data_IF_507404278757
#
_entry.id   IF_507404278757
#
_cell.length_a   1.000
_cell.length_b   1.000
_cell.length_c   1.000
_cell.angle_alpha   90.00
_cell.angle_beta   90.00
_cell.angle_gamma   90.00
#
_symmetry.space_group_name_H-M   'P 1'
#
loop_
_entity.id
_entity.type
_entity.pdbx_description
1 polymer ?
#
# COMPACT_ATOMS: atom_id res chain seq x y z
N UNK A 1 -0.36 12.22 10.29
CA UNK A 1 0.22 12.00 9.32
C UNK A 1 0.83 10.55 8.95
N UNK A 2 0.21 10.11 7.70
CA UNK A 2 0.93 8.50 7.49
C UNK A 2 2.28 8.38 7.09
N UNK A 3 3.24 7.27 7.39
CA UNK A 3 4.38 7.66 7.19
C UNK A 3 4.75 6.71 6.59
N UNK A 4 4.14 6.35 5.21
CA UNK A 4 4.34 5.50 4.24
C UNK A 4 5.81 5.72 3.40
N UNK A 5 5.87 7.01 3.29
CA UNK A 5 7.42 6.81 2.63
C UNK A 5 8.87 6.25 3.63
N UNK A 6 8.54 6.44 5.12
CA UNK A 6 9.26 5.54 5.61
C UNK A 6 9.23 4.24 5.56
N UNK A 7 7.87 3.45 5.13
CA UNK A 7 7.75 2.17 4.36
C UNK A 7 8.83 2.05 3.23
N UNK A 8 8.39 2.40 2.42
CA UNK A 8 9.85 2.66 0.94
C UNK A 8 10.62 2.22 1.89
N UNK A 9 11.10 3.61 2.40
CA UNK A 9 12.91 3.98 2.27
C UNK A 9 12.97 2.98 3.04
N UNK A 10 12.52 2.00 4.51
CA UNK A 10 13.15 0.50 5.02
C UNK A 10 13.30 -0.38 4.90
N UNK A 11 11.97 -0.61 3.55
CA UNK A 11 11.72 -2.06 2.28
C UNK A 11 13.08 -1.64 1.90
N UNK A 12 13.35 -0.51 1.26
CA UNK A 12 14.62 -0.66 -0.06
C UNK A 12 15.81 -1.01 0.85
N UNK A 13 16.06 -0.25 2.18
CA UNK A 13 17.35 -0.45 2.60
C UNK A 13 17.43 -2.22 2.79
N UNK A 14 16.09 -2.56 3.32
CA UNK A 14 16.83 -4.39 3.68
C UNK A 14 16.90 -5.05 2.49
N UNK A 15 16.02 -4.54 1.34
CA UNK A 15 16.02 -4.96 -0.03
C UNK A 15 17.67 -4.75 -0.24
N UNK A 16 18.64 -3.78 -0.16
CA UNK A 16 19.38 -3.71 -0.68
C UNK A 16 20.67 -4.42 0.08
N UNK A 17 20.51 -4.83 1.71
CA UNK A 17 20.81 -5.66 1.70
C UNK A 17 20.76 -7.22 2.18
N UNK A 18 19.71 -7.21 1.15
CA UNK A 18 19.24 -8.61 0.68
C UNK A 18 19.40 -9.26 -1.01
N UNK A 19 20.70 -8.21 -1.41
CA UNK A 19 20.97 -7.88 -2.76
C UNK A 19 19.83 -7.99 -3.80
N UNK A 20 18.64 -7.60 -3.32
CA UNK A 20 17.44 -7.19 -4.33
C UNK A 20 17.75 -5.74 -5.48
N UNK A 21 17.72 -5.84 -6.87
CA UNK A 21 17.72 -4.44 -6.92
C UNK A 21 16.14 -4.34 -7.38
N UNK A 22 16.52 -2.44 -7.08
CA UNK A 22 15.16 -1.53 -7.05
C UNK A 22 14.02 -2.05 -8.34
N UNK A 23 14.54 -2.45 -9.49
CA UNK A 23 14.17 -2.62 -10.59
C UNK A 23 12.74 -4.45 -10.23
N UNK A 24 12.84 -5.22 -9.56
CA UNK A 24 12.66 -6.35 -9.23
C UNK A 24 11.54 -5.58 -7.81
N UNK A 25 11.50 -4.88 -7.34
CA UNK A 25 10.38 -4.29 -6.67
C UNK A 25 9.46 -3.76 -6.70
N UNK A 26 8.30 -4.29 -6.63
CA UNK A 26 6.81 -3.71 -7.03
C UNK A 26 6.31 -2.14 -6.56
N UNK A 27 6.66 -1.28 -5.37
CA UNK A 27 6.53 -0.27 -5.43
C UNK A 27 7.12 0.49 -6.36
N UNK A 28 6.15 2.05 -6.69
CA UNK A 28 7.33 2.71 -7.50
C UNK A 28 8.20 3.59 -6.41
N UNK A 29 9.15 3.69 -6.37
CA UNK A 29 10.27 4.17 -4.96
C UNK A 29 10.15 5.61 -5.31
N UNK A 30 10.45 5.72 -6.73
CA UNK A 30 10.46 7.14 -6.84
C UNK A 30 8.94 8.32 -6.93
N UNK A 31 7.92 7.74 -6.15
CA UNK A 31 6.67 8.22 -5.96
C UNK A 31 6.73 8.72 -4.42
N UNK A 32 5.84 9.74 -3.94
CA UNK A 32 5.57 10.01 -2.61
C UNK A 32 4.49 8.98 -2.50
N UNK A 33 4.62 8.16 -1.95
CA UNK A 33 3.44 6.92 -1.22
C UNK A 33 2.46 7.60 -0.11
N UNK A 34 2.70 8.63 0.65
CA UNK A 34 1.80 9.42 1.69
C UNK A 34 0.59 10.24 0.58
N UNK A 35 1.28 11.23 -0.77
CA UNK A 35 0.55 11.42 -1.52
C UNK A 35 -0.35 10.42 -2.41
N UNK A 36 0.36 9.59 -3.08
CA UNK A 36 -0.70 8.61 -3.98
C UNK A 36 -1.56 8.17 -2.92
N UNK A 37 -1.46 7.81 -2.34
CA UNK A 37 -2.76 7.39 -0.76
C UNK A 37 -3.57 7.62 -0.65
N UNK A 38 -3.48 9.30 -0.60
CA UNK A 38 -3.98 10.34 -0.16
C UNK A 38 -4.94 10.89 -1.34
N UNK A 39 -4.48 10.76 -2.58
CA UNK A 39 -4.90 10.91 -3.89
C UNK A 39 -5.98 9.92 -4.61
N UNK A 40 -5.54 8.69 -4.17
CA UNK A 40 -6.94 7.43 -4.91
C UNK A 40 -7.52 7.82 -3.77
N UNK A 41 -7.44 7.96 -2.34
CA UNK A 41 -8.64 8.32 -1.73
C UNK A 41 -9.60 9.25 -1.85
N UNK A 42 -8.88 10.06 -1.83
CA UNK A 42 -9.89 11.31 -2.11
C UNK A 42 -10.45 11.50 -3.74
N UNK A 43 -10.17 10.61 -4.73
CA UNK A 43 -10.81 10.46 -5.67
C UNK A 43 -11.84 9.61 -5.45
N UNK A 44 -11.92 8.44 -4.72
CA UNK A 44 -12.94 7.08 -3.86
C UNK A 44 -13.75 8.01 -3.38
N UNK A 45 -13.69 9.01 -2.70
CA UNK A 45 -14.67 9.64 -1.27
C UNK A 45 -15.63 10.30 -2.57
N UNK A 46 -14.69 11.42 -3.25
CA UNK A 46 -14.97 12.34 -4.24
C UNK A 46 -16.41 12.04 -5.24
N UNK A 47 -15.89 10.14 -5.47
CA UNK A 47 -17.13 10.05 -6.34
C UNK A 47 -18.15 9.18 -5.89
N UNK A 48 -17.82 8.83 -4.36
CA UNK A 48 -19.14 8.37 -3.53
C UNK A 48 -19.63 9.73 -3.66
N UNK A 49 -19.29 11.16 -3.57
CA UNK A 49 -20.55 12.29 -3.43
C UNK A 49 -21.34 12.43 -4.78
N UNK A 50 -20.54 12.57 -5.55
CA UNK A 50 -21.13 12.31 -7.27
C UNK A 50 -22.12 10.87 -7.07
N UNK A 51 -21.63 9.55 -6.81
CA UNK A 51 -23.10 9.09 -6.88
C UNK A 51 -24.02 9.09 -5.61
N UNK A 52 -23.69 9.65 -4.48
CA UNK A 52 -25.54 10.41 -4.10
C UNK A 52 -25.81 11.45 -4.74
N UNK A 53 -25.42 12.66 -5.03
CA UNK A 53 -26.05 13.58 -5.89
C UNK A 53 -27.22 12.64 -7.11
N UNK A 54 -25.92 11.95 -8.17
CA UNK A 54 -26.60 11.48 -8.98
C UNK A 54 -28.09 10.35 -8.76
N UNK A 55 -28.08 9.77 -7.70
CA UNK A 55 -28.94 8.63 -7.28
C UNK A 55 -30.33 10.03 -6.88
N UNK A 56 -29.84 10.85 -5.89
CA UNK A 56 -30.73 11.91 -5.33
C UNK A 56 -31.52 12.79 -6.69
N UNK A 57 -30.67 12.95 -7.83
CA UNK A 57 -30.89 13.54 -9.23
C UNK A 57 -32.31 12.30 -10.13
N UNK A 58 -32.00 11.19 -9.41
CA UNK A 58 -32.45 9.96 -10.65
C UNK A 58 -31.81 9.69 -11.51
N UNK A 59 -30.69 9.98 -11.47
CA UNK A 59 -29.83 10.28 -13.04
C UNK A 59 -28.64 8.82 -13.02
N UNK A 60 -29.51 7.87 -13.34
CA UNK A 60 -28.88 6.77 -13.45
C UNK A 60 -28.00 6.00 -14.43
N UNK A 61 -27.56 7.03 -15.42
CA UNK A 61 -26.60 6.83 -16.09
C UNK A 61 -25.09 7.23 -15.32
N UNK A 62 -25.57 8.79 -14.97
CA UNK A 62 -24.49 9.01 -14.04
C UNK A 62 -24.01 8.04 -12.64
N UNK A 63 -25.36 7.42 -12.22
CA UNK A 63 -25.02 6.53 -11.32
C UNK A 63 -23.87 5.32 -11.90
N UNK A 64 -23.99 4.90 -12.73
CA UNK A 64 -23.57 3.70 -13.27
C UNK A 64 -21.83 4.11 -13.56
N UNK A 65 -21.69 5.38 -14.30
CA UNK A 65 -20.23 5.94 -14.20
C UNK A 65 -19.56 6.11 -12.85
N UNK A 66 -20.16 6.54 -12.10
CA UNK A 66 -19.71 6.75 -10.98
C UNK A 66 -19.25 5.49 -10.11
N UNK A 67 -20.32 4.25 -10.00
CA UNK A 67 -20.10 3.14 -9.92
C UNK A 67 -18.50 2.48 -10.97
N UNK A 68 -18.87 2.85 -11.93
CA UNK A 68 -16.92 2.62 -12.36
C UNK A 68 -15.82 3.13 -12.18
N UNK A 69 -16.86 4.28 -12.07
CA UNK A 69 -15.42 5.50 -11.29
C UNK A 69 -14.87 4.77 -10.22
N UNK A 70 -15.32 4.62 -8.92
CA UNK A 70 -15.46 4.16 -7.99
C UNK A 70 -14.95 2.79 -7.62
N UNK A 71 -15.19 1.79 -8.27
CA UNK A 71 -14.54 0.14 -8.75
C UNK A 71 -12.90 0.65 -9.45
N UNK A 72 -13.11 1.56 -10.13
CA UNK A 72 -11.36 1.58 -10.58
C UNK A 72 -10.40 2.32 -9.72
N UNK A 73 -10.75 3.50 -8.75
CA UNK A 73 -10.17 3.62 -7.38
C UNK A 73 -9.60 2.88 -6.10
N UNK A 74 -11.05 2.03 -6.60
CA UNK A 74 -10.58 0.90 -5.60
C UNK A 74 -9.91 -0.40 -5.49
N UNK A 75 -9.65 -0.12 -7.08
CA UNK A 75 -8.65 -1.00 -7.95
C UNK A 75 -7.34 -0.76 -7.74
N UNK A 76 -7.16 0.12 -7.93
CA UNK A 76 -5.78 1.38 -7.36
C UNK A 76 -5.69 0.93 -6.35
N UNK A 77 -6.20 1.51 -5.07
CA UNK A 77 -5.96 1.41 -3.93
C UNK A 77 -5.42 0.02 -3.59
N UNK A 78 -6.20 -1.34 -3.66
CA UNK A 78 -5.72 -2.44 -3.67
C UNK A 78 -4.56 -3.03 -4.58
N UNK A 79 -4.36 -2.22 -5.20
CA UNK A 79 -2.93 -2.31 -5.79
C UNK A 79 -1.72 -1.73 -5.31
N UNK A 80 -1.93 -0.55 -4.67
CA UNK A 80 -1.21 0.10 -4.19
C UNK A 80 -0.66 -0.61 -2.77
N UNK A 81 -1.65 -1.47 -2.00
CA UNK A 81 -1.25 -2.63 -1.18
C UNK A 81 -0.49 -3.39 -1.10
N UNK A 82 -0.94 -4.37 -2.62
CA UNK A 82 -0.29 -5.35 -3.15
C UNK A 82 1.14 -5.63 -3.31
N UNK A 83 1.30 -3.67 -4.11
CA UNK A 83 2.51 -3.76 -4.67
C UNK A 83 3.71 -3.67 -2.71
N UNK A 84 3.48 -3.22 -2.05
CA UNK A 84 3.71 -3.12 -0.77
C UNK A 84 3.81 -4.68 -0.23
N UNK A 85 2.65 -5.28 -0.57
CA UNK A 85 2.90 -6.94 0.47
C UNK A 85 3.18 -7.40 -0.66
N UNK A 86 4.11 -7.21 -1.99
CA UNK A 86 4.73 -8.27 -3.15
C UNK A 86 6.09 -7.67 -2.68
N UNK A 87 6.68 -6.64 -2.03
CA UNK A 87 7.59 -6.03 -1.95
C UNK A 87 8.24 -7.17 -0.55
N UNK A 88 7.37 -7.13 0.11
CA UNK A 88 7.83 -8.03 1.71
C UNK A 88 7.55 -8.93 1.78
N UNK A 89 7.19 -9.77 0.27
CA UNK A 89 7.28 -11.06 0.07
C UNK A 89 8.47 -11.36 -0.50
N UNK A 90 8.85 -10.76 -1.51
CA UNK A 90 9.52 -11.06 -2.15
C UNK A 90 11.23 -10.51 -1.48
N UNK A 91 11.20 -9.55 -0.11
CA UNK A 91 12.34 -9.29 0.73
C UNK A 91 12.32 -10.38 1.99
N UNK A 92 11.39 -10.94 2.49
CA UNK A 92 11.48 -11.88 3.78
C UNK A 92 11.32 -13.10 3.39
N UNK A 93 11.38 -13.61 1.83
CA UNK A 93 11.07 -15.51 1.34
C UNK A 93 12.48 -15.13 0.12
N UNK A 94 13.14 -14.23 -0.12
CA UNK A 94 14.27 -14.32 -0.87
C UNK A 94 15.27 -15.31 -0.53
N UNK A 95 15.56 -16.71 -1.05
CA UNK A 95 17.08 -17.53 -1.04
C UNK A 95 18.41 -16.43 -1.51
N UNK A 96 18.57 -15.41 -1.50
CA UNK A 96 19.53 -14.54 -1.91
C UNK A 96 20.13 -13.91 -0.63
N UNK A 97 19.18 -14.18 0.74
CA UNK A 97 19.58 -13.61 1.95
C UNK A 97 19.24 -14.72 2.83
N UNK A 98 20.12 -14.98 3.62
CA UNK A 98 19.84 -15.92 4.40
C UNK A 98 19.48 -15.66 5.86
N UNK A 99 18.56 -15.44 5.86
CA UNK A 99 17.20 -15.10 6.74
C UNK A 99 17.66 -15.87 8.11
N UNK A 100 17.73 -15.38 9.47
CA UNK A 100 17.96 -16.19 10.73
C UNK A 100 16.73 -17.04 11.12
N UNK A 101 16.21 -18.23 11.35
CA UNK A 101 15.40 -19.09 12.15
C UNK A 101 14.93 -17.68 12.93
N UNK A 102 13.59 -17.65 13.28
CA UNK A 102 12.72 -16.82 14.32
C UNK A 102 13.31 -18.24 15.57
N UNK A 103 13.07 -17.82 16.39
CA UNK A 103 13.63 -18.86 17.92
C UNK A 103 12.35 -19.40 18.53
N UNK A 104 11.57 -20.07 19.22
CA UNK A 104 10.43 -20.33 19.57
C UNK A 104 10.32 -19.44 20.54
N UNK A 105 9.13 -18.93 21.06
CA UNK A 105 8.73 -17.73 21.79
C UNK A 105 9.45 -16.67 21.62
N UNK A 106 10.01 -16.17 20.80
CA UNK A 106 10.78 -14.79 20.46
C UNK A 106 9.88 -13.67 20.28
N UNK A 107 10.05 -12.53 20.99
CA UNK A 107 8.99 -11.59 21.50
C UNK A 107 10.10 -10.02 20.89
N UNK A 108 9.71 -9.34 20.11
CA UNK A 108 10.34 -8.62 19.31
C UNK A 108 10.56 -7.47 20.91
N UNK A 109 12.12 -7.04 20.84
CA UNK A 109 12.45 -6.12 22.24
C UNK A 109 11.24 -5.67 22.47
N UNK A 110 11.20 -5.09 23.05
CA UNK A 110 10.69 -3.71 24.37
C UNK A 110 11.37 -2.29 23.89
N UNK A 111 12.35 -2.17 23.75
CA UNK A 111 13.26 -0.84 23.04
C UNK A 111 13.85 -0.45 21.69
N UNK A 112 12.48 -1.42 20.94
CA UNK A 112 12.22 -0.94 19.79
C UNK A 112 10.90 -0.29 19.81
N UNK A 113 10.37 0.07 20.44
CA UNK A 113 9.06 0.58 20.89
C UNK A 113 7.68 0.10 20.13
N UNK A 114 7.56 -1.31 20.00
CA UNK A 114 6.23 -1.74 19.38
C UNK A 114 5.33 -1.09 19.47
N UNK A 115 4.84 -0.33 19.06
CA UNK A 115 3.32 0.32 19.43
C UNK A 115 2.26 -0.82 20.03
N UNK A 116 2.43 -1.59 21.16
CA UNK A 116 1.62 -2.40 21.88
C UNK A 116 0.02 -2.42 21.19
N UNK A 117 -0.32 -3.32 21.02
CA UNK A 117 -1.66 -4.11 20.65
C UNK A 117 -2.19 -2.90 21.32
#
# INVERSE_FOLDING_TARGET
>A
MTKLNDIKETLSDVAKVCGIMGNELSIDYSLNLDEELYSELEKLANMSLVLKKALDEKDMVAVQAALVMSRIYSMNLRNFFNDIYDDIELIGWTERYSWPEIPEGYQIPEHYKHPNK
#
